data_IF_498733339099
#
_entry.id   IF_498733339099
#
_cell.length_a   1.000
_cell.length_b   1.000
_cell.length_c   1.000
_cell.angle_alpha   90.00
_cell.angle_beta   90.00
_cell.angle_gamma   90.00
#
_symmetry.space_group_name_H-M   'P 1'
#
loop_
_entity.id
_entity.type
_entity.pdbx_description
1 polymer ?
#
# COMPACT_ATOMS: atom_id res chain seq x y z
N UNK A 1 40.54 -8.43 15.18
CA UNK A 1 39.43 -8.28 13.98
C UNK A 1 38.17 -8.42 14.38
N UNK A 2 37.59 -7.92 15.94
CA UNK A 2 36.46 -7.64 16.27
C UNK A 2 35.94 -6.98 15.88
N UNK A 3 36.06 -6.02 14.85
CA UNK A 3 35.57 -4.49 14.80
C UNK A 3 34.23 -4.89 13.76
N UNK A 4 34.13 -6.11 13.02
CA UNK A 4 32.81 -6.59 12.43
C UNK A 4 31.97 -6.92 13.01
N UNK A 5 31.96 -7.44 14.13
CA UNK A 5 30.75 -7.68 15.06
C UNK A 5 29.81 -6.70 15.45
N UNK A 6 30.44 -5.84 15.72
CA UNK A 6 29.27 -4.84 16.57
C UNK A 6 29.05 -3.94 15.37
N UNK A 7 29.54 -4.02 13.98
CA UNK A 7 28.78 -3.59 13.05
C UNK A 7 28.37 -3.93 12.53
N UNK A 8 27.79 -5.28 11.95
CA UNK A 8 26.50 -6.53 11.83
C UNK A 8 25.26 -5.74 12.47
N UNK A 9 25.32 -6.42 14.05
CA UNK A 9 24.26 -6.15 14.36
C UNK A 9 23.88 -4.32 14.82
N UNK A 10 24.48 -3.30 14.11
CA UNK A 10 24.25 -2.17 13.79
C UNK A 10 23.49 -1.71 12.52
N UNK A 11 23.62 -2.70 11.67
CA UNK A 11 22.97 -2.93 10.15
C UNK A 11 21.94 -3.90 10.42
N UNK A 12 21.68 -4.69 10.93
CA UNK A 12 20.53 -5.55 11.32
C UNK A 12 19.05 -4.94 11.74
N UNK A 13 19.46 -3.29 12.10
CA UNK A 13 18.32 -2.54 12.29
C UNK A 13 17.72 -2.50 10.62
N UNK A 14 18.16 -3.24 9.84
CA UNK A 14 17.16 -3.35 8.64
C UNK A 14 15.59 -4.17 8.76
N UNK A 15 14.86 -2.74 8.67
CA UNK A 15 13.46 -2.63 8.49
C UNK A 15 13.22 -4.22 8.12
N UNK A 16 12.17 -4.58 9.22
CA UNK A 16 11.46 -6.26 9.46
C UNK A 16 10.93 -5.73 7.98
N UNK A 17 11.48 -6.91 7.29
CA UNK A 17 10.90 -7.24 5.51
C UNK A 17 9.13 -7.20 5.38
N UNK A 18 8.55 -7.68 7.02
CA UNK A 18 6.58 -7.54 6.85
C UNK A 18 5.96 -6.15 6.30
N UNK A 19 7.28 -4.91 7.52
CA UNK A 19 6.56 -3.54 6.84
C UNK A 19 6.79 -3.10 5.65
N UNK A 20 8.14 -3.22 5.13
CA UNK A 20 8.46 -3.16 3.54
C UNK A 20 7.21 -3.38 3.09
N UNK A 21 7.16 -5.21 3.05
CA UNK A 21 5.63 -6.04 2.23
C UNK A 21 4.29 -5.37 2.35
N UNK A 22 4.44 -4.91 3.66
CA UNK A 22 2.94 -4.07 3.98
C UNK A 22 2.90 -2.80 2.62
N UNK A 23 3.75 -2.10 3.17
CA UNK A 23 3.91 -0.67 2.12
C UNK A 23 3.86 -1.23 0.72
N UNK A 24 4.97 -2.14 0.35
CA UNK A 24 4.32 -2.24 -1.19
C UNK A 24 3.11 -2.94 -1.60
N UNK A 25 2.59 -3.80 -0.84
CA UNK A 25 1.43 -4.15 -0.98
C UNK A 25 -0.06 -2.84 -0.79
N UNK A 26 0.73 -2.05 0.28
CA UNK A 26 -0.32 -0.91 0.05
C UNK A 26 -0.62 -0.04 -1.09
N UNK A 27 1.24 0.16 -1.73
CA UNK A 27 0.97 0.82 -3.06
C UNK A 27 0.46 0.05 -4.22
N UNK A 28 0.78 -1.11 -4.18
CA UNK A 28 -0.21 -2.00 -5.28
C UNK A 28 -1.78 -2.16 -5.51
N UNK A 29 -2.43 -1.45 -4.03
CA UNK A 29 -3.74 -1.21 -3.89
C UNK A 29 -4.12 0.47 -4.40
N UNK A 30 -3.08 0.97 -4.43
CA UNK A 30 -3.26 2.38 -4.61
C UNK A 30 -3.08 2.17 -6.30
N UNK A 31 -2.12 1.59 -7.30
CA UNK A 31 -1.74 0.89 -8.52
C UNK A 31 -3.20 0.73 -8.91
N UNK A 32 -3.84 -0.60 -8.41
CA UNK A 32 -5.42 -0.97 -8.68
C UNK A 32 -6.23 0.09 -8.78
N UNK A 33 -6.44 0.55 -7.81
CA UNK A 33 -7.59 1.62 -7.72
C UNK A 33 -7.61 2.94 -8.79
N UNK A 34 -6.05 2.86 -9.28
CA UNK A 34 -5.48 4.22 -10.08
C UNK A 34 -6.30 3.62 -11.39
N UNK A 35 -5.88 2.10 -11.31
CA UNK A 35 -6.17 1.66 -12.78
C UNK A 35 -7.68 1.60 -13.46
N UNK A 36 -8.64 1.27 -12.02
CA UNK A 36 -9.70 0.81 -12.39
C UNK A 36 -10.22 2.80 -12.67
N UNK A 37 -10.04 3.69 -11.99
CA UNK A 37 -10.72 5.11 -12.60
C UNK A 37 -9.56 5.25 -14.14
N UNK A 38 -8.71 5.02 -14.59
CA UNK A 38 -8.57 5.21 -15.84
C UNK A 38 -8.82 4.59 -16.49
N UNK A 39 -9.58 3.47 -16.37
CA UNK A 39 -10.56 2.57 -17.27
C UNK A 39 -11.77 2.81 -17.26
N UNK A 40 -12.28 3.61 -16.40
CA UNK A 40 -13.48 4.02 -15.64
C UNK A 40 -14.09 5.50 -17.12
N UNK A 41 -14.61 5.22 -18.33
CA UNK A 41 -15.41 5.78 -19.15
C UNK A 41 -16.57 5.38 -19.65
N UNK A 42 -17.78 6.42 -19.36
CA UNK A 42 -18.53 6.21 -19.99
C UNK A 42 -19.04 5.70 -21.00
N UNK A 43 -19.16 4.95 -21.07
CA UNK A 43 -18.90 4.17 -22.52
C UNK A 43 -20.53 3.69 -23.05
N UNK A 44 -21.04 3.75 -24.47
CA UNK A 44 -22.31 3.12 -24.88
C UNK A 44 -22.45 1.97 -24.08
N UNK A 45 -23.49 1.28 -23.72
CA UNK A 45 -24.07 0.36 -22.76
C UNK A 45 -23.52 0.45 -21.13
N UNK A 46 -22.86 1.49 -21.04
CA UNK A 46 -22.58 1.40 -18.94
C UNK A 46 -24.06 2.28 -18.39
N UNK A 47 -24.28 1.49 -18.07
CA UNK A 47 -25.51 2.21 -16.81
C UNK A 47 -25.08 2.54 -15.76
N UNK A 48 -25.94 4.70 -15.23
CA UNK A 48 -24.59 5.13 -14.13
C UNK A 48 -24.35 4.26 -12.86
N UNK A 49 -25.52 3.16 -12.82
CA UNK A 49 -25.40 2.27 -11.80
C UNK A 49 -23.99 2.07 -11.62
N UNK A 50 -23.59 0.95 -13.04
CA UNK A 50 -22.43 0.44 -12.99
C UNK A 50 -21.28 1.15 -12.66
N UNK A 51 -20.91 2.65 -12.92
CA UNK A 51 -20.06 3.25 -13.32
C UNK A 51 -19.89 3.67 -11.56
N UNK A 52 -21.21 3.59 -10.83
CA UNK A 52 -20.64 4.24 -9.33
C UNK A 52 -20.16 3.25 -8.79
N UNK A 53 -21.03 1.87 -9.30
CA UNK A 53 -20.19 0.46 -8.34
C UNK A 53 -18.93 0.60 -8.39
N UNK A 54 -18.18 0.87 -9.85
CA UNK A 54 -16.42 0.61 -9.96
C UNK A 54 -15.91 2.06 -9.50
N UNK A 55 -16.69 3.21 -9.01
CA UNK A 55 -15.93 4.12 -8.49
C UNK A 55 -16.07 3.88 -6.88
N UNK A 56 -17.04 3.16 -6.53
CA UNK A 56 -17.07 2.99 -5.00
C UNK A 56 -16.36 1.77 -4.74
N UNK A 57 -15.35 0.70 -5.91
CA UNK A 57 -14.33 0.08 -5.69
C UNK A 57 -13.60 0.35 -5.84
N UNK A 58 -13.14 1.37 -6.54
CA UNK A 58 -11.89 2.39 -6.55
C UNK A 58 -11.57 2.91 -5.46
N UNK A 59 -12.58 3.31 -4.67
CA UNK A 59 -12.45 4.22 -3.72
C UNK A 59 -12.29 3.52 -2.32
N UNK A 60 -12.47 1.68 -2.34
CA UNK A 60 -12.33 0.86 -0.97
C UNK A 60 -10.99 0.43 -1.28
N UNK A 61 -10.12 0.61 -2.79
CA UNK A 61 -8.99 -0.03 -3.05
C UNK A 61 -7.67 1.41 -2.15
N UNK A 62 -8.28 2.79 -2.54
CA UNK A 62 -7.63 3.76 -2.04
C UNK A 62 -7.79 3.65 -0.65
N UNK A 63 -9.09 3.47 0.19
CA UNK A 63 -8.77 3.36 1.80
C UNK A 63 -8.27 2.52 1.93
N UNK A 64 -8.22 1.16 1.56
CA UNK A 64 -7.23 0.02 2.17
C UNK A 64 -5.61 0.28 1.68
N UNK A 65 -5.45 0.58 0.44
CA UNK A 65 -4.24 1.44 0.31
C UNK A 65 -3.12 2.24 1.62
N UNK A 66 -4.43 3.50 1.62
CA UNK A 66 -4.28 4.41 2.78
C UNK A 66 -3.75 3.47 4.18
N UNK A 67 -5.47 2.82 4.64
CA UNK A 67 -5.30 2.04 5.91
C UNK A 67 -3.89 1.10 6.18
N UNK A 68 -3.58 0.72 4.87
CA UNK A 68 -1.62 -0.33 4.79
C UNK A 68 -0.63 0.73 5.39
N UNK A 69 -0.66 1.92 5.21
CA UNK A 69 0.46 2.61 4.98
C UNK A 69 0.51 3.71 6.31
N UNK A 70 -0.60 3.81 7.13
CA UNK A 70 -1.06 4.10 8.49
C UNK A 70 -0.56 3.41 9.48
N UNK A 71 -1.01 2.15 9.08
CA UNK A 71 -0.73 0.61 10.11
C UNK A 71 1.23 0.87 9.99
N UNK A 72 1.85 0.64 8.78
CA UNK A 72 3.13 0.74 8.73
C UNK A 72 3.81 1.73 9.48
N UNK A 73 2.97 3.04 9.47
CA UNK A 73 3.86 4.07 9.96
C UNK A 73 3.31 4.25 11.37
N UNK A 74 2.21 3.48 11.91
CA UNK A 74 2.36 3.19 13.35
C UNK A 74 2.92 2.14 13.68
N UNK A 75 3.28 1.21 13.15
CA UNK A 75 4.20 -0.26 13.43
C UNK A 75 5.34 0.36 13.40
N UNK A 76 6.02 1.30 12.79
CA UNK A 76 7.47 1.53 12.71
C UNK A 76 7.49 2.49 14.08
N UNK A 77 6.50 3.44 14.57
CA UNK A 77 6.72 4.59 15.24
C UNK A 77 6.67 3.37 17.27
N UNK A 78 5.81 2.36 16.93
CA UNK A 78 5.85 1.57 18.17
C UNK A 78 7.35 0.72 18.43
N UNK A 79 7.91 0.38 17.29
CA UNK A 79 9.23 -0.42 17.20
C UNK A 79 10.24 0.65 17.76
N UNK A 80 10.61 1.79 17.43
CA UNK A 80 11.61 2.70 17.59
C UNK A 80 11.50 3.21 19.45
#
# INVERSE_FOLDING_TARGET
MDRQHGRQERVDFHTSPKYLAAWILGALFMMAGTWVIQNLQLNIGVTIENYVLALLVAFVFFLAGGLLWIAVAVATRLHL
#
